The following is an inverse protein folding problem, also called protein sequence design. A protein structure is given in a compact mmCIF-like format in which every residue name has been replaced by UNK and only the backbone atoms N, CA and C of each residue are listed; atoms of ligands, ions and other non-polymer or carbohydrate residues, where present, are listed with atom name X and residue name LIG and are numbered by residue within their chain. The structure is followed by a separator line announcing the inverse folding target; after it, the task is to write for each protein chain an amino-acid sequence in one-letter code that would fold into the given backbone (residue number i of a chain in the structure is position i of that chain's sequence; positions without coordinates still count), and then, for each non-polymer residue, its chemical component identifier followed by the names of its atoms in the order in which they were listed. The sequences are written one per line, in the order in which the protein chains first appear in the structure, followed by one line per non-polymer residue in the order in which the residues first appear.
data_IF_975882379504
#
_entry.id   IF_975882379504
#
_cell.length_a   1.000
_cell.length_b   1.000
_cell.length_c   1.000
_cell.angle_alpha   90.00
_cell.angle_beta   90.00
_cell.angle_gamma   90.00
#
_symmetry.space_group_name_H-M   'P 1'
#
loop_
_entity.id
_entity.type
_entity.pdbx_description
1 polymer ?
#
# COMPACT_ATOMS: atom_id res chain seq x y z
N UNK A 1 -16.68 -19.07 26.71
CA UNK A 1 -17.96 -19.21 27.08
C UNK A 1 -18.04 -17.48 27.38
N UNK A 2 -18.36 -16.81 26.09
CA UNK A 2 -18.66 -15.32 26.29
C UNK A 2 -20.51 -14.88 26.51
N UNK A 3 -20.74 -14.79 27.88
CA UNK A 3 -22.53 -14.13 28.02
C UNK A 3 -22.34 -13.05 27.13
N UNK A 4 -23.61 -13.16 26.11
CA UNK A 4 -23.96 -11.97 25.71
C UNK A 4 -25.19 -11.07 25.85
N UNK A 5 -25.09 -10.40 26.61
CA UNK A 5 -26.50 -9.79 27.45
C UNK A 5 -27.04 -8.72 26.48
N UNK A 6 -27.72 -9.63 25.68
CA UNK A 6 -28.49 -8.46 25.21
C UNK A 6 -29.84 -8.01 25.61
N UNK A 7 -29.28 -6.57 26.24
CA UNK A 7 -30.93 -5.84 26.54
C UNK A 7 -31.33 -5.96 25.58
N UNK A 8 -32.32 -5.91 24.55
CA UNK A 8 -33.88 -5.94 23.96
C UNK A 8 -34.62 -4.85 24.49
N UNK A 9 -34.96 -3.94 24.50
CA UNK A 9 -35.93 -3.19 24.66
C UNK A 9 -37.11 -3.94 24.00
N UNK A 10 -37.68 -4.52 24.47
CA UNK A 10 -39.30 -5.13 23.77
C UNK A 10 -39.78 -4.56 23.24
N UNK A 11 -40.11 -4.61 22.13
CA UNK A 11 -41.23 -4.26 21.08
C UNK A 11 -41.28 -5.07 20.59
N UNK A 12 -42.63 -6.37 21.14
CA UNK A 12 -42.57 -7.53 20.46
C UNK A 12 -43.47 -7.37 18.94
N UNK A 13 -42.19 -7.33 17.63
CA UNK A 13 -43.03 -7.81 16.38
C UNK A 13 -41.88 -7.55 15.20
N UNK A 14 -40.61 -7.41 15.08
CA UNK A 14 -39.79 -7.03 14.28
C UNK A 14 -38.37 -7.85 14.70
N UNK A 15 -38.82 -9.37 14.68
CA UNK A 15 -37.12 -10.45 14.82
C UNK A 15 -36.86 -10.05 13.67
N UNK A 16 -36.30 -8.77 13.51
CA UNK A 16 -35.36 -9.13 11.98
C UNK A 16 -33.56 -9.97 12.89
N UNK A 17 -33.18 -11.14 12.09
CA UNK A 17 -32.14 -11.90 12.29
C UNK A 17 -31.03 -10.81 12.70
N UNK A 18 -30.43 -10.60 13.77
CA UNK A 18 -29.62 -10.13 14.16
C UNK A 18 -28.04 -10.92 13.80
N UNK A 19 -27.15 -10.76 12.80
CA UNK A 19 -26.15 -11.58 12.99
C UNK A 19 -25.00 -11.11 13.25
N UNK A 20 -24.14 -12.03 14.46
CA UNK A 20 -22.54 -11.74 15.67
C UNK A 20 -22.19 -12.38 15.03
N UNK A 21 -20.83 -11.66 14.54
CA UNK A 21 -19.73 -12.25 13.99
C UNK A 21 -18.42 -12.01 15.14
N UNK A 22 -17.86 -13.09 16.02
CA UNK A 22 -16.53 -12.80 16.45
C UNK A 22 -15.73 -12.93 15.25
N UNK A 23 -14.99 -12.18 14.99
CA UNK A 23 -13.62 -12.18 14.39
C UNK A 23 -12.74 -12.46 15.26
N UNK A 24 -11.92 -13.51 14.66
CA UNK A 24 -11.16 -14.58 15.31
C UNK A 24 -9.41 -13.68 15.56
N UNK A 25 -9.45 -12.77 15.37
CA UNK A 25 -7.72 -11.59 15.44
C UNK A 25 -7.47 -10.61 16.41
N UNK A 26 -8.70 -10.17 16.40
CA UNK A 26 -8.74 -9.02 17.79
C UNK A 26 -9.85 -8.69 17.45
N UNK A 27 -10.81 -8.54 18.96
CA UNK A 27 -11.93 -8.30 18.98
C UNK A 27 -12.77 -7.36 18.36
N UNK A 28 -12.91 -7.47 17.02
CA UNK A 28 -13.94 -7.31 15.93
C UNK A 28 -15.52 -7.63 15.97
N UNK A 29 -16.56 -6.80 16.88
CA UNK A 29 -17.73 -7.68 16.49
C UNK A 29 -18.65 -6.68 16.05
N UNK A 30 -19.57 -7.47 14.71
CA UNK A 30 -19.93 -6.73 13.40
C UNK A 30 -21.95 -7.07 14.23
N UNK A 31 -22.33 -6.47 14.31
CA UNK A 31 -24.24 -6.17 14.54
C UNK A 31 -24.30 -6.00 13.28
N UNK A 32 -25.61 -6.16 12.54
CA UNK A 32 -26.61 -6.03 11.55
C UNK A 32 -27.88 -6.26 11.73
N UNK A 33 -28.69 -5.51 12.13
CA UNK A 33 -30.02 -5.48 11.93
C UNK A 33 -30.96 -5.32 10.35
N UNK A 34 -32.01 -6.14 10.04
CA UNK A 34 -32.61 -6.16 8.78
C UNK A 34 -33.77 -5.10 9.37
N UNK A 35 -34.30 -4.03 8.40
CA UNK A 35 -35.56 -4.01 8.43
C UNK A 35 -35.97 -3.94 6.99
N UNK A 36 -37.48 -3.38 7.18
CA UNK A 36 -38.10 -4.09 5.28
C UNK A 36 -37.63 -2.71 4.73
N UNK A 37 -37.18 -2.34 4.09
CA UNK A 37 -36.87 -1.75 3.00
C UNK A 37 -35.11 -1.28 2.83
N UNK A 38 -34.45 -2.49 2.78
CA UNK A 38 -32.84 -2.65 2.57
C UNK A 38 -31.96 -1.42 3.17
N UNK A 39 -32.81 -0.92 4.92
CA UNK A 39 -32.08 -0.36 5.67
C UNK A 39 -31.38 -1.69 6.77
N UNK A 40 -30.16 -1.02 6.94
CA UNK A 40 -29.13 -2.08 7.37
C UNK A 40 -28.57 -1.40 8.64
N UNK A 41 -29.40 -1.65 10.35
CA UNK A 41 -28.60 -0.84 10.77
C UNK A 41 -27.34 -1.37 11.41
N UNK A 42 -26.19 -0.98 11.47
CA UNK A 42 -24.95 -1.09 11.18
C UNK A 42 -24.39 -0.86 12.95
N UNK A 43 -23.76 -1.76 13.81
CA UNK A 43 -22.98 -1.59 14.70
C UNK A 43 -21.52 -2.53 14.71
N UNK A 44 -20.56 -1.96 14.31
CA UNK A 44 -19.08 -2.12 14.35
C UNK A 44 -18.44 -1.91 15.92
N UNK A 45 -18.18 -2.64 16.44
CA UNK A 45 -16.94 -2.75 17.48
C UNK A 45 -15.90 -3.29 17.66
N UNK A 46 -14.58 -2.27 18.49
CA UNK A 46 -13.58 -3.04 18.40
C UNK A 46 -12.90 -2.70 20.01
N UNK A 47 -12.40 -3.58 20.63
CA UNK A 47 -11.82 -3.91 21.75
C UNK A 47 -10.34 -4.02 22.02
N UNK A 48 -10.11 -3.90 23.20
CA UNK A 48 -8.81 -3.82 23.35
C UNK A 48 -7.90 -2.67 22.36
N UNK A 49 -8.44 -1.93 22.72
CA UNK A 49 -7.93 -0.19 21.68
C UNK A 49 -7.09 0.86 22.53
N UNK A 50 -6.32 1.37 22.12
CA UNK A 50 -6.02 2.89 22.67
C UNK A 50 -6.39 4.57 22.19
N UNK A 51 -6.85 4.71 23.51
CA UNK A 51 -8.02 6.31 23.25
C UNK A 51 -7.13 7.33 21.97
N UNK A 52 -5.74 6.85 21.47
CA UNK A 52 -5.38 7.42 20.75
C UNK A 52 -5.18 7.15 19.28
N UNK A 53 -6.11 6.04 18.91
CA UNK A 53 -6.47 5.26 18.22
C UNK A 53 -7.48 5.97 17.24
N UNK A 54 -7.58 5.48 15.68
CA UNK A 54 -8.83 5.27 15.07
C UNK A 54 -9.52 4.29 14.56
N UNK A 55 -10.50 4.06 14.46
CA UNK A 55 -11.13 2.95 13.31
C UNK A 55 -11.44 2.93 12.06
N UNK A 56 -11.54 1.87 11.11
CA UNK A 56 -12.73 2.18 10.11
C UNK A 56 -13.24 0.88 10.00
N UNK A 57 -14.40 1.03 9.66
CA UNK A 57 -15.26 -0.46 8.73
C UNK A 57 -15.73 -0.17 7.44
N UNK A 58 -15.20 -0.67 6.54
CA UNK A 58 -15.32 -0.74 4.90
C UNK A 58 -16.47 -1.42 4.03
N UNK A 59 -17.19 -1.34 3.26
CA UNK A 59 -17.44 -2.02 2.54
C UNK A 59 -17.19 -1.65 0.68
N UNK A 60 -16.56 -2.59 0.24
CA UNK A 60 -16.27 -2.35 -1.17
C UNK A 60 -17.16 -3.18 -2.22
N UNK A 61 -18.18 -2.02 -2.80
CA UNK A 61 -19.32 -2.89 -3.99
C UNK A 61 -18.61 -3.29 -5.25
N UNK A 62 -17.52 -2.76 -5.67
CA UNK A 62 -17.27 -2.85 -6.57
C UNK A 62 -15.90 -3.92 -6.70
N UNK A 63 -15.27 -4.42 -5.93
CA UNK A 63 -14.39 -5.73 -5.58
C UNK A 63 -13.51 -5.74 -4.57
N UNK A 64 -12.75 -6.73 -4.38
CA UNK A 64 -12.09 -7.41 -3.16
C UNK A 64 -11.02 -6.18 -2.55
N UNK A 65 -11.01 -5.88 -1.34
CA UNK A 65 -9.51 -4.87 -1.42
C UNK A 65 -10.31 -3.65 -0.52
N UNK A 66 -8.96 -2.99 -0.54
CA UNK A 66 -9.22 -1.26 0.24
C UNK A 66 -9.44 -0.27 -0.76
N UNK A 67 -8.70 -0.79 -1.88
CA UNK A 67 -9.19 0.29 -3.55
C UNK A 67 -10.45 0.23 -3.93
N UNK A 68 -11.42 1.48 -3.69
CA UNK A 68 -12.48 1.45 -3.70
C UNK A 68 -13.48 1.12 -3.39
N UNK A 69 -13.12 1.14 -1.89
CA UNK A 69 -13.98 0.57 -0.73
C UNK A 69 -14.46 1.66 0.30
N UNK A 70 -15.80 2.04 0.68
CA UNK A 70 -16.17 3.15 1.43
C UNK A 70 -16.47 3.22 2.73
N UNK A 71 -15.63 4.13 3.54
CA UNK A 71 -15.67 3.45 5.08
C UNK A 71 -16.61 4.44 5.77
N UNK A 72 -16.76 4.40 6.82
CA UNK A 72 -17.26 4.60 8.29
C UNK A 72 -15.62 4.62 8.99
N UNK A 73 -15.10 6.20 9.66
CA UNK A 73 -14.27 5.92 9.96
C UNK A 73 -14.99 6.75 11.40
N UNK A 74 -14.02 6.46 12.52
CA UNK A 74 -13.90 6.90 13.76
C UNK A 74 -12.82 7.16 14.90
N UNK A 75 -12.96 8.04 15.64
CA UNK A 75 -11.43 8.59 16.41
C UNK A 75 -11.97 9.12 17.83
N UNK A 76 -11.39 9.25 18.61
CA UNK A 76 -11.50 9.96 19.44
C UNK A 76 -10.70 11.39 19.12
N UNK A 77 -11.08 12.76 19.35
CA UNK A 77 -10.24 14.15 19.04
C UNK A 77 -9.31 14.00 20.27
N UNK A 78 -8.09 14.24 20.41
CA UNK A 78 -7.17 14.38 21.20
C UNK A 78 -6.95 15.63 21.99
N UNK A 79 -7.50 16.44 21.39
CA UNK A 79 -7.75 17.82 22.01
C UNK A 79 -8.93 18.49 23.16
N UNK A 80 -10.14 17.97 22.13
CA UNK A 80 -11.43 18.17 23.05
C UNK A 80 -12.07 16.70 23.83
N UNK A 81 -11.35 15.51 23.44
CA UNK A 81 -12.09 14.81 23.68
C UNK A 81 -13.38 13.43 23.14
N UNK A 82 -13.39 14.49 22.64
CA UNK A 82 -15.07 14.04 21.76
C UNK A 82 -14.95 13.03 20.78
N UNK A 83 -16.12 12.23 20.41
CA UNK A 83 -16.31 11.11 19.28
C UNK A 83 -16.48 11.98 18.31
N UNK A 84 -15.63 11.31 17.17
CA UNK A 84 -15.89 11.85 15.88
C UNK A 84 -16.37 10.62 14.80
N UNK A 85 -17.82 10.81 14.18
CA UNK A 85 -17.69 8.96 13.42
C UNK A 85 -18.25 10.53 12.02
N UNK A 86 -17.79 9.88 10.99
CA UNK A 86 -17.98 10.20 9.76
C UNK A 86 -17.43 9.12 8.51
N UNK A 87 -18.35 9.22 7.43
CA UNK A 87 -17.88 8.66 5.84
C UNK A 87 -16.59 9.61 4.86
N UNK A 88 -15.90 7.96 4.37
CA UNK A 88 -14.53 8.12 3.65
C UNK A 88 -14.79 7.43 2.80
N UNK A 89 -14.49 7.76 1.22
CA UNK A 89 -14.21 7.01 -0.15
C UNK A 89 -12.92 6.58 0.16
N UNK A 90 -12.45 5.29 -0.82
CA UNK A 90 -10.87 5.27 -0.68
C UNK A 90 -10.59 4.92 -1.73
N UNK A 91 -10.28 5.90 -2.43
CA UNK A 91 -9.61 6.05 -4.03
C UNK A 91 -8.64 5.87 -4.51
N UNK A 92 -7.71 5.68 -3.48
CA UNK A 92 -6.01 5.55 -3.36
C UNK A 92 -5.36 4.63 -2.11
N UNK A 93 -4.46 3.98 -2.26
CA UNK A 93 -3.69 3.59 -1.18
C UNK A 93 -2.87 4.43 -0.47
N UNK A 94 -2.95 5.65 -1.07
CA UNK A 94 -2.49 7.40 -0.63
C UNK A 94 -3.42 7.82 0.55
N UNK A 95 -4.75 7.63 0.91
CA UNK A 95 -5.68 7.92 1.11
C UNK A 95 -5.84 8.19 2.48
N UNK A 96 -5.65 9.87 2.90
CA UNK A 96 -5.86 10.27 4.83
C UNK A 96 -7.07 10.03 5.24
N UNK A 97 -8.04 9.32 4.87
CA UNK A 97 -9.71 9.01 5.04
C UNK A 97 -10.22 10.48 5.49
N UNK A 98 -10.21 11.06 4.80
CA UNK A 98 -10.88 12.57 4.35
C UNK A 98 -12.57 12.19 4.33
N UNK A 99 -12.95 12.46 5.02
CA UNK A 99 -14.62 12.83 4.91
C UNK A 99 -15.11 13.19 3.84
N UNK A 100 -15.47 12.38 3.00
CA UNK A 100 -16.02 12.32 1.36
C UNK A 100 -17.27 11.05 1.78
N UNK A 101 -18.46 11.58 0.89
CA UNK A 101 -19.68 10.99 0.67
C UNK A 101 -19.45 9.88 0.02
N UNK A 102 -20.43 8.78 0.22
CA UNK A 102 -20.29 7.47 0.10
C UNK A 102 -21.23 7.16 -1.70
N UNK A 103 -21.14 6.07 -2.22
CA UNK A 103 -22.11 5.96 -3.45
C UNK A 103 -22.95 5.27 -3.07
N UNK A 104 -23.44 5.08 -1.46
CA UNK A 104 -24.93 4.37 -0.98
C UNK A 104 -25.12 5.81 0.36
N UNK A 105 -26.54 5.50 0.83
CA UNK A 105 -26.77 6.35 1.54
C UNK A 105 -26.39 6.23 3.21
N UNK A 106 -25.79 6.77 3.63
CA UNK A 106 -25.58 6.41 5.25
C UNK A 106 -26.28 7.65 6.25
N UNK A 107 -27.24 7.20 6.51
CA UNK A 107 -27.71 8.22 8.24
C UNK A 107 -27.36 7.48 9.79
N UNK A 108 -27.78 8.74 10.43
CA UNK A 108 -27.02 8.47 11.95
C UNK A 108 -25.65 7.51 12.17
N UNK A 109 -24.89 8.66 11.45
CA UNK A 109 -23.16 8.27 11.84
C UNK A 109 -23.18 8.86 13.21
N UNK A 110 -22.51 8.02 14.20
CA UNK A 110 -22.22 8.01 15.39
C UNK A 110 -21.04 6.67 15.70
N UNK A 111 -20.84 7.91 17.23
CA UNK A 111 -19.58 6.77 17.60
C UNK A 111 -19.42 6.89 19.02
N UNK A 112 -18.98 5.89 19.90
CA UNK A 112 -18.54 5.86 21.22
C UNK A 112 -16.90 5.16 21.78
N UNK A 113 -16.70 5.86 22.64
CA UNK A 113 -15.20 5.17 23.77
C UNK A 113 -15.60 4.89 24.94
N UNK A 114 -15.67 3.44 25.07
CA UNK A 114 -15.80 3.26 26.71
C UNK A 114 -15.08 2.15 26.77
N UNK A 115 -14.00 2.11 28.15
CA UNK A 115 -13.25 0.81 28.83
C UNK A 115 -12.55 0.21 27.27
N UNK A 116 -11.87 1.14 27.04
CA UNK A 116 -10.72 0.67 25.86
C UNK A 116 -11.27 -0.04 24.56
N UNK A 117 -12.53 0.38 24.41
CA UNK A 117 -13.06 -0.28 23.20
C UNK A 117 -13.97 1.05 22.47
N UNK A 118 -13.90 0.76 20.91
CA UNK A 118 -14.64 1.74 19.98
C UNK A 118 -15.85 1.48 19.24
N UNK A 119 -16.68 1.79 19.44
CA UNK A 119 -17.85 1.58 18.38
C UNK A 119 -18.88 2.50 17.50
N UNK A 120 -18.59 1.83 16.33
CA UNK A 120 -19.76 3.08 15.55
C UNK A 120 -20.83 2.46 14.44
N UNK A 121 -22.05 3.55 14.81
CA UNK A 121 -23.16 3.16 14.80
C UNK A 121 -23.57 3.38 13.49
N UNK A 122 -24.11 2.97 12.55
CA UNK A 122 -24.24 3.83 11.44
C UNK A 122 -25.89 2.88 10.64
N UNK A 123 -26.72 3.82 10.02
CA UNK A 123 -27.49 3.27 9.22
C UNK A 123 -27.55 3.20 7.59
N UNK A 124 -27.47 2.33 7.34
CA UNK A 124 -26.47 2.24 5.39
C UNK A 124 -28.05 1.53 5.14
N UNK A 125 -28.60 2.27 3.70
CA UNK A 125 -29.46 1.85 2.93
C UNK A 125 -28.97 1.39 1.50
N UNK A 126 -28.16 -0.01 1.66
CA UNK A 126 -27.76 -0.72 0.64
C UNK A 126 -28.99 -0.55 -0.69
N UNK A 127 -28.46 -0.91 -1.96
CA UNK A 127 -28.87 -1.23 -2.91
C UNK A 127 -29.42 -2.35 -3.29
N UNK A 128 -30.53 -2.16 -4.01
CA UNK A 128 -31.70 -3.72 -3.87
C UNK A 128 -30.69 -4.68 -4.74
N UNK A 129 -30.75 -6.03 -3.98
CA UNK A 129 -30.79 -7.28 -4.52
C UNK A 129 -28.82 -7.27 -4.60
N UNK A 130 -28.04 -6.58 -3.38
CA UNK A 130 -26.70 -7.11 -2.80
C UNK A 130 -27.06 -8.33 -1.83
N UNK A 131 -26.70 -9.23 -2.05
CA UNK A 131 -26.69 -10.68 -1.24
C UNK A 131 -25.80 -10.81 -0.84
N UNK A 132 -24.46 -10.13 -1.01
CA UNK A 132 -23.16 -10.77 -0.49
C UNK A 132 -22.15 -9.38 -0.90
N UNK A 133 -21.51 -9.21 0.05
CA UNK A 133 -20.68 -7.90 -0.14
C UNK A 133 -19.34 -8.20 0.82
N UNK A 134 -18.36 -7.50 0.03
CA UNK A 134 -16.88 -7.68 0.79
C UNK A 134 -16.71 -6.28 1.50
N UNK A 135 -16.64 -6.42 3.03
CA UNK A 135 -16.18 -5.81 3.56
C UNK A 135 -14.94 -5.50 4.32
N UNK A 136 -14.14 -4.69 4.86
CA UNK A 136 -12.57 -4.76 5.74
C UNK A 136 -12.59 -3.63 7.03
N UNK A 137 -12.20 -3.68 7.82
CA UNK A 137 -11.67 -3.33 9.04
C UNK A 137 -10.49 -3.29 9.40
N UNK A 138 -9.93 -2.05 9.53
CA UNK A 138 -8.73 -1.44 10.40
C UNK A 138 -8.78 -0.45 11.31
N UNK A 139 -7.60 -0.45 12.10
CA UNK A 139 -7.26 0.52 12.85
C UNK A 139 -5.96 0.90 12.90
N UNK A 140 -6.06 2.16 13.89
CA UNK A 140 -3.92 2.76 13.14
C UNK A 140 -4.08 4.11 14.50
N UNK A 141 -2.98 4.64 14.55
CA UNK A 141 -2.22 5.15 15.64
C UNK A 141 -3.39 6.65 14.78
N UNK A 142 -3.38 7.80 16.17
CA UNK A 142 -3.24 9.01 15.77
C UNK A 142 -2.10 10.02 15.94
N UNK A 143 -1.87 10.82 14.78
CA UNK A 143 -0.92 11.42 14.64
C UNK A 143 -0.74 13.00 15.62
N UNK A 144 -0.02 13.45 15.72
CA UNK A 144 0.27 14.68 16.17
C UNK A 144 -1.00 15.84 15.37
N UNK A 145 -1.82 16.77 16.15
CA UNK A 145 -2.70 17.13 15.27
C UNK A 145 -3.95 16.44 15.05
N UNK A 146 -4.04 15.25 15.55
CA UNK A 146 -5.44 14.58 15.48
C UNK A 146 -5.86 13.82 14.04
N UNK A 147 -4.26 13.86 12.99
CA UNK A 147 -4.51 13.05 11.77
C UNK A 147 -4.35 11.58 12.25
N UNK A 148 -4.71 11.13 10.96
CA UNK A 148 -5.39 9.75 10.98
C UNK A 148 -4.04 9.00 10.71
N UNK A 149 -2.94 8.23 11.24
CA UNK A 149 -1.54 7.53 10.75
C UNK A 149 -1.83 6.11 9.82
N UNK A 150 -1.47 5.64 9.12
CA UNK A 150 -1.49 4.42 8.50
C UNK A 150 -1.35 3.40 9.75
N UNK A 151 -2.68 2.29 9.55
CA UNK A 151 -3.09 1.20 9.77
C UNK A 151 -1.74 0.32 10.01
N UNK A 152 -1.24 -1.38 10.45
CA UNK A 152 0.27 -1.18 10.37
C UNK A 152 -0.12 -1.93 9.12
N UNK A 153 1.65 -2.30 8.81
CA UNK A 153 1.58 -3.16 7.60
C UNK A 153 2.03 -4.73 7.56
N UNK A 154 1.50 -5.40 8.54
CA UNK A 154 1.60 -6.50 9.10
C UNK A 154 0.58 -7.19 9.75
N UNK A 155 0.65 -8.72 9.95
CA UNK A 155 0.13 -9.56 10.70
C UNK A 155 -1.59 -9.35 9.92
N UNK A 156 -2.60 -9.00 11.38
CA UNK A 156 -3.88 -9.24 10.79
C UNK A 156 -4.41 -7.96 9.77
N UNK A 157 -3.89 -6.72 10.12
CA UNK A 157 -3.98 -5.74 9.69
C UNK A 157 -3.91 -6.09 7.99
N UNK A 158 -3.18 -7.17 7.12
CA UNK A 158 -3.52 -7.39 5.83
C UNK A 158 -3.96 -8.47 5.09
N UNK A 159 -4.87 -9.27 6.41
CA UNK A 159 -5.85 -10.16 6.13
C UNK A 159 -7.41 -9.64 6.91
N UNK A 160 -7.37 -8.64 6.96
CA UNK A 160 -8.73 -7.65 7.70
C UNK A 160 -9.81 -7.40 6.68
N UNK A 161 -10.16 -8.75 5.59
CA UNK A 161 -10.53 -8.64 4.38
C UNK A 161 -12.07 -9.83 4.46
N UNK A 162 -12.81 -9.79 4.46
CA UNK A 162 -13.85 -10.86 4.10
C UNK A 162 -15.13 -10.38 3.50
N UNK A 163 -15.63 -11.43 2.84
CA UNK A 163 -17.17 -11.59 2.12
C UNK A 163 -18.02 -12.27 2.97
N UNK A 164 -19.12 -11.43 3.14
CA UNK A 164 -20.21 -11.55 3.99
C UNK A 164 -21.29 -11.74 3.18
N UNK A 165 -22.16 -12.97 3.16
CA UNK A 165 -23.81 -13.19 3.04
C UNK A 165 -24.43 -12.22 3.55
N UNK A 166 -25.18 -11.80 3.08
CA UNK A 166 -26.37 -11.15 3.79
C UNK A 166 -27.62 -11.82 3.95
N UNK A 167 -27.80 -12.88 3.28
CA UNK A 167 -28.76 -14.09 3.22
C UNK A 167 -28.69 -14.72 4.76
N UNK A 168 -27.37 -15.45 4.61
CA UNK A 168 -26.88 -16.83 5.45
C UNK A 168 -26.15 -15.69 6.17
N UNK A 169 -25.87 -15.14 6.56
CA UNK A 169 -24.51 -14.69 7.61
C UNK A 169 -23.24 -15.05 7.48
N UNK A 170 -23.24 -15.89 6.18
CA UNK A 170 -21.99 -16.78 6.17
C UNK A 170 -20.60 -15.73 6.07
N UNK A 171 -20.08 -15.74 6.53
CA UNK A 171 -18.53 -15.16 6.58
C UNK A 171 -17.47 -15.84 5.83
N UNK A 172 -16.63 -15.33 4.60
CA UNK A 172 -15.53 -16.44 3.93
C UNK A 172 -14.35 -15.45 3.51
N UNK A 173 -13.41 -15.55 4.46
CA UNK A 173 -12.14 -14.81 4.80
C UNK A 173 -11.50 -15.15 3.15
N UNK A 174 -11.06 -13.69 2.61
CA UNK A 174 -10.47 -13.03 1.40
C UNK A 174 -9.86 -13.13 1.65
N UNK A 175 -8.65 -13.66 0.73
CA UNK A 175 -7.14 -13.03 0.37
C UNK A 175 -6.79 -12.22 -0.58
N UNK A 176 -6.83 -10.89 0.50
CA UNK A 176 -6.14 -9.70 0.28
C UNK A 176 -5.33 -9.35 -0.73
N UNK A 177 -5.68 -8.57 -1.84
CA UNK A 177 -5.20 -8.02 -2.69
C UNK A 177 -3.61 -6.93 -2.66
N UNK A 178 -3.82 -6.66 -1.04
CA UNK A 178 -2.85 -6.05 -0.42
C UNK A 178 -1.65 -7.32 -0.38
N UNK A 179 -2.05 -8.44 0.19
CA UNK A 179 -0.61 -8.90 0.36
C UNK A 179 0.08 -9.43 -1.09
N UNK A 180 -0.59 -9.53 -2.32
CA UNK A 180 0.04 -9.39 -3.63
C UNK A 180 0.82 -8.19 -3.74
N UNK A 181 0.25 -6.77 -3.63
CA UNK A 181 0.51 -5.57 -3.45
C UNK A 181 2.27 -5.59 -2.82
N UNK A 182 1.97 -5.53 -1.56
CA UNK A 182 3.10 -6.03 -0.76
C UNK A 182 4.48 -6.96 -1.09
N UNK A 183 3.92 -8.33 -1.32
CA UNK A 183 4.92 -9.17 -2.60
C UNK A 183 5.83 -8.49 -3.79
N UNK A 184 4.90 -7.31 -4.33
CA UNK A 184 5.31 -6.85 -5.23
C UNK A 184 6.03 -5.67 -4.90
N UNK A 185 5.85 -4.91 -3.54
CA UNK A 185 6.73 -3.70 -3.32
C UNK A 185 8.30 -4.58 -2.99
N UNK A 186 8.02 -5.71 -2.07
CA UNK A 186 9.69 -6.10 -1.94
C UNK A 186 10.21 -6.88 -3.21
N UNK A 187 9.51 -7.49 -3.89
CA UNK A 187 10.45 -7.78 -5.07
C UNK A 187 10.58 -6.60 -6.00
N UNK A 188 9.80 -5.68 -6.41
CA UNK A 188 10.58 -4.04 -6.39
C UNK A 188 11.75 -3.49 -6.15
N UNK A 189 11.72 -3.58 -4.28
CA UNK A 189 12.67 -3.33 -3.56
C UNK A 189 14.68 -4.19 -3.93
N UNK A 190 13.93 -5.07 -3.58
CA UNK A 190 14.76 -6.53 -3.93
C UNK A 190 15.84 -6.45 -5.16
N UNK A 191 14.71 -6.07 -6.49
CA UNK A 191 15.64 -6.40 -7.78
C UNK A 191 16.39 -5.22 -8.16
N UNK A 192 15.77 -3.71 -7.61
CA UNK A 192 16.54 -2.33 -7.60
C UNK A 192 18.14 -2.58 -6.83
N UNK A 193 17.63 -3.25 -5.55
CA UNK A 193 18.85 -3.51 -4.73
C UNK A 193 19.74 -4.27 -5.47
N UNK A 194 19.98 -4.96 -5.70
CA UNK A 194 20.21 -6.07 -6.42
C UNK A 194 21.48 -5.20 -7.84
N UNK A 195 20.05 -4.88 -8.98
CA UNK A 195 20.64 -4.50 -10.14
C UNK A 195 21.52 -3.08 -9.98
N UNK A 196 20.86 -2.12 -9.65
CA UNK A 196 21.35 -0.52 -8.74
C UNK A 196 22.24 -0.37 -7.95
N UNK A 197 22.61 -1.61 -6.96
CA UNK A 197 22.74 -1.44 -5.49
C UNK A 197 24.35 -2.41 -5.58
N UNK A 198 24.07 -2.97 -6.53
CA UNK A 198 25.06 -4.58 -6.10
C UNK A 198 25.84 -4.49 -7.72
N UNK A 199 25.11 -4.99 -8.84
CA UNK A 199 25.45 -5.17 -9.80
C UNK A 199 26.39 -3.80 -10.82
N UNK A 200 25.92 -2.91 -10.75
CA UNK A 200 26.19 -1.87 -11.40
C UNK A 200 27.87 -1.08 -11.17
N UNK A 201 27.64 -1.23 -9.39
CA UNK A 201 28.92 -0.94 -8.59
C UNK A 201 29.91 -1.94 -9.46
N UNK A 202 29.90 -2.52 -9.08
CA UNK A 202 30.98 -3.88 -9.48
C UNK A 202 30.96 -3.90 -10.53
N UNK A 203 30.37 -3.86 -11.63
CA UNK A 203 30.91 -3.12 -12.81
C UNK A 203 31.61 -1.86 -13.29
N UNK A 204 31.35 -1.18 -12.78
CA UNK A 204 32.08 0.45 -12.40
C UNK A 204 33.13 0.32 -11.34
N UNK A 205 33.31 -0.82 -10.45
CA UNK A 205 35.25 -0.93 -10.09
C UNK A 205 35.49 -2.29 -10.98
N UNK A 206 34.94 -2.98 -11.91
CA UNK A 206 35.86 -3.59 -12.41
C UNK A 206 36.18 -2.67 -13.46
N UNK A 207 36.01 -2.09 -14.16
CA UNK A 207 36.04 -1.00 -15.00
C UNK A 207 37.38 -0.23 -14.49
N UNK A 208 37.10 0.17 -12.94
CA UNK A 208 38.07 1.82 -12.13
C UNK A 208 39.35 0.49 -11.58
N UNK A 209 39.35 -0.57 -11.40
CA UNK A 209 40.62 -1.63 -10.30
C UNK A 209 40.72 -2.73 -11.43
N UNK A 210 40.59 -3.29 -12.24
CA UNK A 210 40.61 -4.40 -12.96
C UNK A 210 41.31 -3.89 -14.17
N UNK A 211 41.33 -2.52 -14.67
CA UNK A 211 41.61 -2.23 -16.00
C UNK A 211 43.47 -1.82 -16.28
N UNK A 212 43.74 -1.79 -14.53
CA UNK A 212 45.29 -1.66 -14.16
C UNK A 212 46.20 -2.57 -14.54
N UNK A 213 45.70 -3.89 -14.41
CA UNK A 213 46.30 -4.95 -14.82
C UNK A 213 46.84 -5.67 -16.14
N UNK A 214 47.13 -5.30 -16.97
CA UNK A 214 47.90 -5.81 -18.26
C UNK A 214 47.02 -7.08 -18.56
N UNK A 215 47.57 -7.86 -17.81
CA UNK A 215 47.07 -9.51 -18.32
C UNK A 215 45.66 -9.67 -18.25
N UNK A 216 45.00 -9.06 -17.22
CA UNK A 216 43.55 -8.61 -17.66
C UNK A 216 42.67 -8.11 -18.81
N UNK A 217 43.68 -7.84 -19.25
CA UNK A 217 42.46 -6.97 -20.90
C UNK A 217 42.84 -8.02 -21.84
N UNK A 218 41.53 -8.37 -22.57
CA UNK A 218 40.47 -6.83 -22.41
C UNK A 218 39.13 -7.73 -21.17
N UNK A 219 39.41 -8.89 -20.39
CA UNK A 219 38.34 -9.04 -19.71
C UNK A 219 37.78 -8.30 -18.55
N UNK A 220 38.11 -6.61 -18.26
CA UNK A 220 37.65 -6.00 -17.36
C UNK A 220 36.74 -5.51 -17.97
N UNK A 221 36.79 -5.31 -19.54
CA UNK A 221 36.10 -4.52 -20.21
C UNK A 221 34.52 -5.39 -20.27
N UNK A 222 34.82 -6.74 -20.67
CA UNK A 222 33.82 -7.73 -20.49
C UNK A 222 33.20 -7.68 -19.18
N UNK A 223 33.86 -7.93 -17.84
CA UNK A 223 33.26 -7.80 -17.10
C UNK A 223 31.99 -6.51 -16.78
N UNK A 224 32.69 -5.41 -16.94
CA UNK A 224 32.03 -4.26 -16.74
C UNK A 224 30.92 -4.51 -18.02
N UNK A 225 31.28 -4.39 -18.76
CA UNK A 225 29.90 -4.55 -20.15
C UNK A 225 29.01 -5.68 -19.50
N UNK A 226 29.04 -6.60 -19.25
CA UNK A 226 27.88 -7.87 -18.79
C UNK A 226 27.48 -7.27 -17.24
N UNK A 227 27.95 -6.61 -16.31
CA UNK A 227 27.23 -6.51 -14.97
C UNK A 227 26.70 -5.28 -15.53
N UNK A 228 26.83 -4.06 -16.02
CA UNK A 228 26.36 -2.65 -16.17
C UNK A 228 24.93 -3.02 -17.69
N UNK A 229 25.19 -4.09 -18.44
CA UNK A 229 23.73 -4.43 -19.37
C UNK A 229 23.23 -5.70 -18.78
N UNK A 230 23.72 -6.49 -17.98
CA UNK A 230 22.55 -7.24 -16.99
C UNK A 230 22.05 -6.61 -15.70
N UNK A 231 22.83 -5.72 -14.94
CA UNK A 231 22.13 -4.94 -13.91
C UNK A 231 20.65 -3.98 -14.70
N UNK A 232 20.98 -3.41 -15.79
CA UNK A 232 20.06 -2.84 -16.29
C UNK A 232 19.07 -3.33 -16.68
N UNK A 233 19.22 -4.80 -17.25
CA UNK A 233 17.72 -5.11 -17.46
C UNK A 233 16.99 -5.95 -16.49
N UNK A 234 17.75 -6.56 -15.04
CA UNK A 234 17.02 -6.46 -14.02
C UNK A 234 16.46 -5.68 -13.22
N UNK A 235 16.78 -4.23 -13.33
CA UNK A 235 16.80 -3.17 -12.99
C UNK A 235 14.97 -2.89 -13.88
N UNK A 236 15.26 -3.09 -14.76
CA UNK A 236 14.18 -2.75 -16.22
C UNK A 236 12.85 -3.37 -15.68
N UNK A 237 13.23 -4.81 -15.45
CA UNK A 237 12.05 -5.72 -15.42
C UNK A 237 11.81 -5.63 -14.23
N UNK A 238 12.55 -6.10 -12.90
CA UNK A 238 12.41 -6.15 -11.57
C UNK A 238 11.72 -4.52 -11.04
N UNK A 239 12.16 -3.68 -11.42
CA UNK A 239 11.93 -1.75 -11.41
C UNK A 239 11.45 -1.56 -11.91
N UNK A 240 11.25 -1.30 -13.35
CA UNK A 240 10.06 -0.42 -13.98
C UNK A 240 9.13 -1.39 -13.91
N UNK A 241 8.63 -2.65 -14.89
CA UNK A 241 7.50 -3.56 -14.74
C UNK A 241 6.73 -3.66 -13.42
N UNK A 242 7.77 -3.64 -12.40
CA UNK A 242 6.73 -3.54 -11.23
C UNK A 242 6.07 -2.45 -10.68
N UNK A 243 6.59 -1.61 -10.84
CA UNK A 243 6.38 0.02 -10.80
C UNK A 243 5.22 -0.47 -11.28
N UNK A 244 5.03 0.06 -12.61
CA UNK A 244 3.90 0.17 -13.86
C UNK A 244 2.98 -0.91 -13.29
N UNK A 245 2.97 -2.23 -12.51
CA UNK A 245 2.36 -3.18 -11.98
C UNK A 245 1.11 -2.01 -11.06
N UNK A 246 2.10 -1.91 -9.88
CA UNK A 246 2.08 -1.15 -8.69
C UNK A 246 1.08 -0.10 -9.05
N UNK A 247 1.15 0.52 -9.93
CA UNK A 247 0.45 2.17 -10.26
C UNK A 247 -0.74 2.02 -11.12
N UNK A 248 -0.80 0.98 -11.89
CA UNK A 248 -2.06 0.45 -12.11
C UNK A 248 -3.09 -0.42 -11.45
N UNK A 249 -2.51 -1.10 -10.72
CA UNK A 249 -3.69 -2.07 -9.73
C UNK A 249 -4.05 -0.94 -7.83
N UNK A 250 -2.79 0.25 -7.95
CA UNK A 250 -2.82 0.52 -6.71
C UNK A 250 -3.53 1.84 -6.71
N UNK A 251 -3.00 2.52 -7.62
CA UNK A 251 -3.54 4.21 -8.21
C UNK A 251 -2.47 4.90 -7.23
N UNK A 252 -1.21 4.51 -7.28
CA UNK A 252 0.09 5.08 -6.42
C UNK A 252 0.56 6.18 -6.93
N UNK A 253 0.24 7.63 -5.88
CA UNK A 253 0.55 9.00 -6.39
C UNK A 253 2.30 9.01 -7.09
N UNK A 254 2.60 9.77 -8.07
CA UNK A 254 3.48 9.86 -8.56
C UNK A 254 4.45 10.71 -7.24
N UNK A 255 5.97 10.05 -6.65
CA UNK A 255 6.61 10.44 -5.87
C UNK A 255 8.08 11.06 -6.58
N UNK A 256 8.92 11.65 -5.35
CA UNK A 256 10.17 12.06 -5.98
C UNK A 256 11.38 10.72 -6.19
N UNK A 257 10.58 9.58 -5.49
CA UNK A 257 11.18 8.25 -5.75
C UNK A 257 11.32 7.80 -7.11
N UNK A 258 9.76 7.85 -7.78
CA UNK A 258 9.68 7.34 -9.00
C UNK A 258 9.95 8.23 -9.92
N UNK A 259 10.19 9.24 -10.04
CA UNK A 259 10.51 10.45 -11.15
C UNK A 259 12.14 10.05 -11.10
N UNK A 260 12.53 10.14 -10.32
CA UNK A 260 14.37 9.36 -9.98
C UNK A 260 14.76 8.21 -10.84
N UNK A 261 13.43 7.18 -10.18
CA UNK A 261 13.95 6.21 -10.99
C UNK A 261 13.39 6.39 -12.59
N UNK A 262 12.32 7.03 -12.91
CA UNK A 262 12.27 7.04 -14.65
C UNK A 262 13.57 7.66 -15.28
N UNK A 263 14.39 8.54 -14.56
CA UNK A 263 15.23 9.57 -14.66
C UNK A 263 16.55 8.14 -15.11
N UNK A 264 16.86 7.79 -14.09
CA UNK A 264 17.72 6.54 -14.19
C UNK A 264 17.92 5.29 -15.13
N UNK A 265 16.39 5.17 -15.76
CA UNK A 265 16.08 4.10 -16.94
C UNK A 265 16.65 5.34 -18.02
N UNK A 266 16.02 6.23 -18.18
CA UNK A 266 16.20 6.87 -19.32
C UNK A 266 17.78 7.50 -19.53
N UNK A 267 18.69 7.62 -18.18
CA UNK A 267 20.24 7.47 -18.66
C UNK A 267 20.89 6.54 -18.34
N UNK A 268 20.40 5.20 -18.35
CA UNK A 268 20.88 4.22 -18.43
C UNK A 268 21.02 3.11 -19.73
N UNK A 269 20.02 3.70 -20.17
CA UNK A 269 19.63 3.52 -21.39
C UNK A 269 20.38 4.52 -22.58
N UNK A 270 20.97 5.71 -22.39
CA UNK A 270 21.54 6.42 -23.27
C UNK A 270 23.48 5.55 -22.55
N UNK A 271 23.21 5.59 -21.71
CA UNK A 271 25.09 4.78 -21.76
C UNK A 271 25.04 3.45 -22.36
N UNK A 272 23.81 2.62 -22.70
CA UNK A 272 24.04 1.78 -23.28
C UNK A 272 24.05 2.15 -24.93
N UNK A 273 23.30 2.66 -25.13
CA UNK A 273 23.72 3.50 -26.78
C UNK A 273 24.98 4.01 -26.97
N UNK A 274 25.32 4.41 -25.69
CA UNK A 274 26.50 4.99 -25.82
C UNK A 274 28.13 3.97 -26.10
N UNK A 275 27.52 3.01 -25.86
CA UNK A 275 28.47 1.37 -26.03
C UNK A 275 28.42 1.00 -27.40
N UNK A 276 27.07 1.40 -28.42
CA UNK A 276 27.64 1.32 -29.66
C UNK A 276 28.06 2.66 -30.18
N UNK A 277 28.63 3.60 -29.92
CA UNK A 277 28.62 4.68 -30.26
C UNK A 277 30.10 5.32 -29.65
N UNK A 278 30.92 4.36 -29.44
CA UNK A 278 32.43 4.35 -29.03
C UNK A 278 32.91 4.25 -29.69
N UNK A 279 33.84 5.73 -30.36
CA UNK A 279 34.47 5.45 -31.17
C UNK A 279 36.06 4.49 -31.07
N UNK A 280 36.95 4.16 -31.74
CA UNK A 280 37.83 3.67 -31.94
C UNK A 280 39.04 4.49 -31.01
N UNK A 281 39.88 3.55 -30.40
CA UNK A 281 41.00 4.16 -29.17
C UNK A 281 41.85 5.26 -30.02
N UNK A 282 42.01 5.03 -31.23
CA UNK A 282 43.02 6.28 -31.55
C UNK A 282 42.22 7.16 -31.98
N UNK A 283 40.52 7.40 -31.99
CA UNK A 283 39.87 8.51 -32.88
C UNK A 283 40.26 10.09 -31.93
N UNK A 284 40.37 10.62 -32.97
CA UNK A 284 40.27 11.94 -32.01
C UNK A 284 38.86 12.60 -31.48
N UNK A 285 37.84 12.07 -31.30
CA UNK A 285 36.53 11.73 -30.56
C UNK A 285 36.37 11.50 -29.26
N UNK A 286 37.34 10.18 -28.94
CA UNK A 286 37.34 9.61 -27.96
C UNK A 286 37.57 9.84 -26.41
N UNK A 287 38.55 11.14 -26.46
CA UNK A 287 38.35 12.05 -24.99
C UNK A 287 36.62 12.51 -24.66
N UNK A 288 36.29 12.78 -25.84
CA UNK A 288 34.61 13.80 -25.05
C UNK A 288 33.67 12.39 -24.96
N UNK A 289 33.97 11.21 -25.50
CA UNK A 289 33.28 10.22 -25.29
C UNK A 289 33.54 9.61 -23.93
N UNK A 290 34.51 9.75 -23.46
CA UNK A 290 35.01 8.83 -22.04
C UNK A 290 34.42 10.19 -21.23
N UNK A 291 34.64 11.51 -21.33
CA UNK A 291 34.26 12.25 -20.41
C UNK A 291 33.16 12.27 -20.17
N UNK A 292 32.10 12.10 -21.11
CA UNK A 292 30.73 12.01 -21.51
C UNK A 292 30.37 10.88 -20.37
N UNK A 293 30.81 9.46 -20.78
CA UNK A 293 30.65 8.29 -20.32
C UNK A 293 31.11 7.99 -18.88
N UNK A 294 31.87 8.80 -18.50
CA UNK A 294 32.40 8.57 -16.80
C UNK A 294 31.50 9.65 -16.09
N UNK A 295 31.06 10.52 -16.01
CA UNK A 295 30.39 11.70 -15.98
C UNK A 295 29.27 11.36 -15.73
N UNK A 296 28.43 10.84 -16.53
CA UNK A 296 27.07 10.18 -16.68
C UNK A 296 27.08 9.12 -16.20
N UNK A 297 27.41 7.90 -15.87
CA UNK A 297 28.01 6.64 -15.20
C UNK A 297 28.35 6.62 -13.66
N UNK A 298 28.97 8.37 -13.15
CA UNK A 298 28.92 8.69 -11.79
C UNK A 298 27.34 9.49 -11.47
N UNK A 299 27.17 10.10 -12.33
CA UNK A 299 25.81 10.36 -11.59
C UNK A 299 24.43 9.92 -11.62
N UNK A 300 24.79 8.38 -12.91
CA UNK A 300 23.78 7.44 -12.23
C UNK A 300 23.98 6.95 -11.20
N UNK A 301 25.06 6.37 -10.56
CA UNK A 301 25.58 5.50 -9.55
C UNK A 301 24.82 5.75 -8.21
N UNK A 302 25.49 7.31 -7.87
CA UNK A 302 24.83 8.39 -7.12
C UNK A 302 23.79 8.50 -7.00
N UNK A 303 22.61 8.62 -8.30
CA UNK A 303 21.53 8.97 -8.44
C UNK A 303 20.51 7.55 -7.79
N UNK A 304 21.12 6.42 -8.18
CA UNK A 304 20.40 5.17 -7.74
C UNK A 304 20.97 4.74 -6.41
N UNK A 305 21.94 4.99 -5.89
CA UNK A 305 22.12 4.82 -4.20
C UNK A 305 21.03 5.61 -3.67
N UNK A 306 20.51 7.08 -3.58
CA UNK A 306 19.74 7.91 -3.38
C UNK A 306 18.38 7.64 -3.66
N UNK A 307 18.40 7.00 -4.43
CA UNK A 307 16.75 6.55 -5.04
C UNK A 307 16.83 5.46 -4.26
N UNK A 308 17.35 4.27 -4.12
CA UNK A 308 16.97 2.97 -3.13
C UNK A 308 16.88 3.41 -1.44
N UNK A 309 17.89 4.28 -1.66
CA UNK A 309 17.32 5.25 -0.26
C UNK A 309 16.16 5.16 0.38
N UNK A 310 15.63 6.39 -0.46
CA UNK A 310 14.12 6.91 -0.70
C UNK A 310 12.79 6.32 -0.48
N UNK A 311 13.11 4.77 -1.78
CA UNK A 311 12.43 3.62 -1.68
C UNK A 311 12.67 2.76 -0.47
N UNK A 312 13.58 3.07 0.34
CA UNK A 312 13.88 2.03 1.67
C UNK A 312 12.61 3.23 2.88
N UNK A 313 13.12 4.40 2.64
CA UNK A 313 12.40 5.24 3.51
C UNK A 313 10.72 5.41 3.19
N UNK A 314 10.09 5.56 1.99
CA UNK A 314 8.98 5.12 2.00
C UNK A 314 8.51 4.14 2.60
N UNK A 315 9.63 2.56 2.11
CA UNK A 315 8.83 1.40 2.86
C UNK A 315 8.64 1.36 3.92
N UNK A 316 9.58 2.14 5.01
CA UNK A 316 9.42 2.21 6.62
C UNK A 316 8.43 2.68 6.82
N UNK A 317 8.27 3.96 6.28
CA UNK A 317 7.63 5.28 6.66
C UNK A 317 6.03 4.75 6.21
N UNK A 318 5.66 3.78 5.54
CA UNK A 318 4.49 3.14 5.14
C UNK A 318 3.50 4.44 4.30
N UNK A 319 3.91 5.18 3.52
CA UNK A 319 3.93 6.33 2.69
C UNK A 319 3.77 5.77 1.53
N UNK A 320 2.88 4.74 1.53
CA UNK A 320 2.52 4.31 -0.08
C UNK A 320 1.25 4.61 -0.28
#
# INVERSE_FOLDING_TARGET
MLDVNLTASKTEKDLALAWIFPFWTRSYTLAMLEKPEFLKLLTVRHANLESSSWIAWAINPMRKGMLGAQALVAYRNSTSGVMRAYTSSIDSYSTTLQESPLSFRVTQVSSEYLDGEMTVFATLVLPPNITVMNHLWQDGPLKEGGRLGMHAMRGDHLTSIASLNLLSGKITATKSVNENILLVKQIHGMMNAVSWGILMPIGVMAARYIKIYEILDPTWFYKHVVCQTTGYFVGLIGGLGTAIYMVRVSRMRTTPHTVIGLFLFALGFLQILALKARPDKDHKYIKYWNWYHHTMGYIVIILSVYNIYKGLVILHSGSC
#
